data_IF_902788649422
#
_entry.id   IF_902788649422
#
_cell.length_a   1.000
_cell.length_b   1.000
_cell.length_c   1.000
_cell.angle_alpha   90.00
_cell.angle_beta   90.00
_cell.angle_gamma   90.00
#
_symmetry.space_group_name_H-M   'P 1'
#
loop_
_entity.id
_entity.type
_entity.pdbx_description
1 polymer ?
#
# COMPACT_ATOMS: atom_id res chain seq x y z
N UNK A 1 -32.81 10.25 39.88
CA UNK A 1 -33.51 9.28 39.02
C UNK A 1 -32.86 9.03 38.05
N UNK A 2 -32.54 7.77 38.44
CA UNK A 2 -31.91 7.38 36.63
C UNK A 2 -32.72 6.52 35.78
N UNK A 3 -32.20 7.02 34.98
CA UNK A 3 -32.82 7.14 33.53
C UNK A 3 -32.65 5.87 32.92
N UNK A 4 -33.13 4.48 33.04
CA UNK A 4 -33.01 3.33 32.52
C UNK A 4 -33.74 3.71 31.01
N UNK A 5 -32.82 3.22 30.14
CA UNK A 5 -33.42 3.10 28.87
C UNK A 5 -34.48 2.21 28.58
N UNK A 6 -35.35 2.90 27.61
CA UNK A 6 -36.67 2.12 27.74
C UNK A 6 -36.59 1.02 26.44
N UNK A 7 -37.40 0.09 27.09
CA UNK A 7 -37.33 -1.38 26.29
C UNK A 7 -37.17 -1.00 24.88
N UNK A 8 -37.82 0.31 24.06
CA UNK A 8 -37.81 0.06 22.70
C UNK A 8 -36.47 0.33 22.24
N UNK A 9 -35.66 1.71 23.12
CA UNK A 9 -34.29 1.48 22.74
C UNK A 9 -33.14 0.47 22.61
N UNK A 10 -33.52 -0.63 23.91
CA UNK A 10 -32.74 -1.54 23.48
C UNK A 10 -32.62 -2.50 22.65
N UNK A 11 -34.18 -2.81 22.19
CA UNK A 11 -34.61 -3.57 21.18
C UNK A 11 -33.69 -2.77 19.80
N UNK A 12 -34.28 -1.76 19.62
CA UNK A 12 -33.50 -0.68 18.43
C UNK A 12 -31.85 -1.02 18.45
N UNK A 13 -31.07 -1.33 19.74
CA UNK A 13 -29.69 -1.48 19.93
C UNK A 13 -29.51 -2.72 19.33
N UNK A 14 -30.24 -3.75 19.96
CA UNK A 14 -30.15 -5.15 19.56
C UNK A 14 -30.40 -5.27 17.95
N UNK A 15 -31.05 -4.90 17.51
CA UNK A 15 -31.74 -5.12 15.70
C UNK A 15 -30.46 -4.19 14.79
N UNK A 16 -29.73 -3.29 15.54
CA UNK A 16 -28.41 -2.59 15.03
C UNK A 16 -27.80 -3.52 14.95
N UNK A 17 -27.16 -3.81 15.99
CA UNK A 17 -26.32 -5.02 16.57
C UNK A 17 -26.16 -6.24 15.38
N UNK A 18 -27.31 -6.59 15.44
CA UNK A 18 -27.50 -7.64 14.91
C UNK A 18 -27.71 -7.66 13.32
N UNK A 19 -28.01 -6.44 12.83
CA UNK A 19 -27.44 -6.24 11.23
C UNK A 19 -25.89 -5.96 11.08
N UNK A 20 -25.47 -5.32 12.05
CA UNK A 20 -23.67 -5.09 11.49
C UNK A 20 -23.21 -6.41 11.96
N UNK A 21 -23.67 -7.62 12.77
CA UNK A 21 -22.84 -9.00 12.65
C UNK A 21 -23.41 -9.52 11.54
N UNK A 22 -24.71 -9.20 10.63
CA UNK A 22 -25.21 -10.09 9.13
C UNK A 22 -24.23 -9.50 8.05
N UNK A 23 -24.09 -7.94 8.13
CA UNK A 23 -22.87 -7.61 7.65
C UNK A 23 -21.72 -7.91 7.73
N UNK A 24 -20.85 -8.23 8.79
CA UNK A 24 -19.87 -9.09 8.84
C UNK A 24 -19.56 -10.54 8.32
N UNK A 25 -20.58 -10.58 8.39
CA UNK A 25 -20.99 -12.31 8.24
C UNK A 25 -21.18 -12.55 6.41
N UNK A 26 -21.46 -11.68 6.02
CA UNK A 26 -21.56 -11.34 4.70
C UNK A 26 -20.56 -11.04 3.81
N UNK A 27 -19.37 -9.81 4.16
CA UNK A 27 -18.13 -9.74 4.32
C UNK A 27 -16.96 -11.15 3.77
N UNK A 28 -17.45 -12.01 5.15
CA UNK A 28 -16.61 -12.75 5.68
C UNK A 28 -16.57 -14.16 4.54
N UNK A 29 -18.09 -13.88 4.12
CA UNK A 29 -18.45 -15.02 2.77
C UNK A 29 -17.73 -14.83 1.80
N UNK A 30 -17.91 -13.06 1.34
CA UNK A 30 -17.61 -12.52 -0.03
C UNK A 30 -16.06 -13.45 0.03
N UNK A 31 -14.95 -12.72 1.02
CA UNK A 31 -14.18 -13.07 0.91
C UNK A 31 -13.48 -14.93 0.59
N UNK A 32 -14.06 -15.73 1.56
CA UNK A 32 -14.15 -17.23 1.56
C UNK A 32 -14.34 -17.55 -0.19
N UNK A 33 -15.14 -16.90 -0.69
CA UNK A 33 -16.24 -17.26 -1.79
C UNK A 33 -14.64 -16.77 -3.11
N UNK A 34 -14.16 -15.80 -3.02
CA UNK A 34 -12.81 -14.64 -3.54
C UNK A 34 -11.62 -15.65 -3.55
N UNK A 35 -11.38 -16.59 -2.39
CA UNK A 35 -10.13 -17.72 -2.04
C UNK A 35 -10.49 -18.67 -2.37
N UNK A 36 -11.60 -19.05 -3.14
CA UNK A 36 -12.01 -20.60 -2.85
C UNK A 36 -11.98 -20.33 -4.82
N UNK A 37 -12.57 -19.50 -5.38
CA UNK A 37 -12.19 -19.07 -6.65
C UNK A 37 -10.84 -18.55 -7.49
N UNK A 38 -9.81 -18.17 -6.44
CA UNK A 38 -8.73 -18.14 -6.64
C UNK A 38 -7.84 -19.50 -6.72
N UNK A 39 -8.22 -20.27 -5.64
CA UNK A 39 -7.81 -21.81 -5.65
C UNK A 39 -8.21 -22.47 -6.76
N UNK A 40 -9.25 -22.37 -7.22
CA UNK A 40 -9.65 -22.92 -8.43
C UNK A 40 -8.90 -22.68 -9.69
N UNK A 41 -8.92 -21.45 -10.04
CA UNK A 41 -7.55 -21.08 -11.03
C UNK A 41 -6.03 -21.54 -11.23
N UNK A 42 -5.88 -21.44 -9.81
CA UNK A 42 -4.66 -22.18 -9.25
C UNK A 42 -4.75 -23.86 -9.89
N UNK A 43 -5.32 -24.40 -9.71
CA UNK A 43 -5.71 -25.77 -9.71
C UNK A 43 -5.88 -26.37 -11.14
N UNK A 44 -6.99 -25.08 -12.07
CA UNK A 44 -7.06 -25.20 -13.08
C UNK A 44 -5.67 -25.01 -14.27
N UNK A 45 -4.62 -24.15 -13.92
CA UNK A 45 -3.49 -23.41 -14.45
C UNK A 45 -2.73 -24.79 -13.99
N UNK A 46 -2.40 -25.84 -12.87
CA UNK A 46 -1.83 -27.08 -12.98
C UNK A 46 -2.57 -28.41 -13.76
N UNK A 47 -3.75 -28.19 -14.35
CA UNK A 47 -4.00 -29.09 -14.95
C UNK A 47 -3.37 -28.95 -16.56
N UNK A 48 -3.13 -27.70 -16.73
CA UNK A 48 -2.97 -27.68 -18.11
C UNK A 48 -1.54 -28.06 -18.68
N UNK A 49 -1.75 -29.21 -19.51
CA UNK A 49 -0.61 -29.68 -20.13
C UNK A 49 0.86 -28.97 -21.02
N UNK A 50 1.80 -29.33 -20.81
CA UNK A 50 3.25 -28.20 -21.02
C UNK A 50 3.40 -28.68 -22.50
N UNK A 51 2.52 -29.48 -23.43
CA UNK A 51 2.99 -29.68 -24.53
C UNK A 51 2.05 -29.46 -25.54
N UNK A 52 2.81 -28.12 -26.45
CA UNK A 52 2.46 -27.53 -27.58
C UNK A 52 3.73 -26.80 -28.34
N UNK A 53 4.17 -27.57 -29.30
CA UNK A 53 5.22 -27.55 -30.23
C UNK A 53 5.86 -25.73 -30.14
N UNK A 54 7.09 -25.54 -30.34
CA UNK A 54 7.95 -24.76 -30.26
C UNK A 54 9.08 -25.20 -31.41
N UNK A 55 9.04 -24.99 -32.69
CA UNK A 55 9.88 -26.04 -33.30
C UNK A 55 11.69 -25.52 -33.12
N UNK A 56 12.25 -26.49 -32.79
CA UNK A 56 13.83 -26.63 -33.48
C UNK A 56 14.66 -24.96 -32.92
N UNK A 57 15.58 -25.51 -32.42
CA UNK A 57 16.86 -26.31 -32.75
C UNK A 57 18.11 -26.09 -31.67
N UNK A 58 18.97 -26.81 -31.43
CA UNK A 58 20.46 -26.86 -31.28
C UNK A 58 20.93 -27.62 -29.79
N UNK A 59 21.02 -28.73 -29.29
CA UNK A 59 21.59 -29.45 -29.05
C UNK A 59 23.42 -28.79 -27.74
N UNK A 60 23.78 -28.91 -27.07
CA UNK A 60 24.02 -30.82 -26.01
C UNK A 60 24.27 -30.21 -24.88
N UNK A 61 24.25 -31.49 -24.11
CA UNK A 61 25.16 -32.53 -22.54
C UNK A 61 25.45 -31.43 -22.08
N UNK A 62 25.66 -31.70 -20.47
CA UNK A 62 25.47 -32.95 -20.08
C UNK A 62 25.65 -33.19 -18.40
N UNK A 63 24.96 -33.88 -17.50
CA UNK A 63 25.04 -34.31 -15.99
C UNK A 63 24.92 -33.51 -14.97
N UNK A 64 24.46 -33.45 -14.18
CA UNK A 64 24.55 -34.24 -12.72
C UNK A 64 23.50 -33.82 -12.28
N UNK A 65 23.17 -34.55 -11.00
CA UNK A 65 21.85 -35.11 -10.38
C UNK A 65 21.94 -33.92 -9.00
N UNK A 66 20.64 -33.53 -8.24
CA UNK A 66 20.20 -33.99 -7.08
C UNK A 66 19.05 -33.20 -6.88
N UNK A 67 18.16 -34.51 -6.23
CA UNK A 67 17.13 -34.75 -5.58
C UNK A 67 17.28 -33.94 -3.91
N UNK A 68 16.46 -33.54 -3.58
CA UNK A 68 16.31 -32.84 -2.64
C UNK A 68 14.73 -32.77 -1.78
N UNK A 69 14.51 -33.61 -1.61
CA UNK A 69 13.06 -33.67 -0.62
C UNK A 69 12.94 -32.65 0.04
N UNK A 70 11.54 -31.77 0.05
CA UNK A 70 11.08 -31.30 1.81
C UNK A 70 9.75 -31.21 1.12
N UNK A 71 9.33 -32.62 1.98
CA UNK A 71 7.97 -32.53 2.89
C UNK A 71 7.24 -31.16 3.20
N UNK A 72 5.73 -31.98 2.26
CA UNK A 72 4.38 -31.86 2.72
C UNK A 72 4.23 -31.06 4.28
N UNK A 73 4.07 -29.53 4.55
CA UNK A 73 3.79 -29.32 6.17
C UNK A 73 2.12 -29.18 5.67
N UNK A 74 1.37 -29.87 6.52
CA UNK A 74 0.04 -29.96 7.06
C UNK A 74 -0.34 -28.42 7.24
N UNK A 75 -1.74 -28.47 7.15
CA UNK A 75 -2.26 -26.94 7.25
C UNK A 75 -2.43 -27.04 8.83
N UNK A 76 -1.85 -25.69 9.38
CA UNK A 76 -1.33 -25.71 10.94
C UNK A 76 -3.29 -24.58 10.91
N UNK A 77 -4.03 -25.16 11.96
CA UNK A 77 -5.17 -24.50 12.36
C UNK A 77 -4.80 -23.15 12.63
N UNK A 78 -5.10 -21.97 12.56
CA UNK A 78 -5.48 -20.72 13.11
C UNK A 78 -5.53 -20.59 14.22
N UNK A 79 -4.65 -21.02 15.16
CA UNK A 79 -5.68 -20.09 16.42
C UNK A 79 -5.42 -18.83 16.30
N UNK A 80 -6.75 -18.17 16.59
CA UNK A 80 -6.77 -17.06 16.77
C UNK A 80 -5.47 -16.24 17.56
N UNK A 81 -4.73 -15.60 16.95
CA UNK A 81 -3.42 -14.90 17.35
C UNK A 81 -4.04 -13.64 17.68
N UNK A 82 -3.91 -13.46 19.21
CA UNK A 82 -4.63 -12.76 20.31
C UNK A 82 -3.39 -11.18 20.19
N UNK A 83 -2.54 -11.84 19.78
CA UNK A 83 -1.02 -10.73 19.82
C UNK A 83 -1.19 -10.02 18.70
N UNK A 84 -2.20 -10.02 17.81
CA UNK A 84 -2.58 -9.14 16.39
C UNK A 84 -3.40 -7.83 16.80
N UNK A 85 -3.26 -7.40 17.79
CA UNK A 85 -4.02 -6.29 18.52
C UNK A 85 -2.97 -5.07 18.74
N UNK A 86 -1.65 -5.44 18.86
CA UNK A 86 -0.05 -4.15 18.98
C UNK A 86 0.55 -4.58 17.89
N UNK A 87 0.49 -5.07 16.80
CA UNK A 87 1.58 -5.38 15.62
C UNK A 87 1.21 -4.05 15.07
N UNK A 88 2.67 -3.40 15.03
CA UNK A 88 3.22 -2.19 14.01
C UNK A 88 2.15 -2.14 12.56
N UNK A 89 1.59 -0.66 12.32
CA UNK A 89 0.82 0.02 11.45
C UNK A 89 2.62 0.19 10.34
N UNK A 90 2.35 -0.45 9.05
CA UNK A 90 3.48 -0.49 8.16
C UNK A 90 3.36 0.39 6.74
N UNK A 91 3.72 1.33 6.21
CA UNK A 91 3.22 1.91 5.12
C UNK A 91 4.66 1.87 4.17
N UNK A 92 4.27 1.15 2.97
CA UNK A 92 5.11 1.29 1.94
C UNK A 92 4.48 2.29 0.70
N UNK A 93 5.72 3.24 0.17
CA UNK A 93 5.13 4.15 -0.21
C UNK A 93 6.14 4.47 -1.51
N UNK A 94 5.94 4.57 -2.86
CA UNK A 94 6.46 4.81 -4.21
C UNK A 94 5.56 5.37 -5.17
N UNK A 95 6.63 6.16 -6.29
CA UNK A 95 6.04 6.97 -7.02
C UNK A 95 6.90 6.92 -8.18
N UNK A 96 5.79 6.52 -9.10
CA UNK A 96 6.52 6.38 -10.86
C UNK A 96 6.22 7.16 -11.57
N UNK A 97 6.78 7.72 -12.86
CA UNK A 97 6.41 8.82 -14.09
C UNK A 97 6.97 8.03 -15.45
N UNK A 98 6.23 8.24 -16.14
CA UNK A 98 6.34 7.99 -17.67
C UNK A 98 7.17 9.28 -18.19
N UNK A 99 7.94 9.48 -18.55
CA UNK A 99 8.60 10.61 -18.61
C UNK A 99 8.62 12.06 -17.26
N UNK A 100 9.82 12.99 -17.55
CA UNK A 100 9.85 13.52 -16.12
C UNK A 100 10.24 15.27 -16.31
N UNK A 101 9.09 15.87 -16.15
CA UNK A 101 7.66 15.51 -16.46
C UNK A 101 7.12 14.69 -17.26
N UNK A 102 5.73 14.26 -16.80
CA UNK A 102 4.68 13.44 -17.60
C UNK A 102 3.79 12.54 -16.99
N UNK A 103 2.70 11.85 -17.76
CA UNK A 103 1.98 10.91 -16.78
C UNK A 103 3.06 10.20 -15.47
N UNK A 104 2.16 10.21 -14.36
CA UNK A 104 2.64 9.73 -13.15
C UNK A 104 1.32 9.10 -12.41
N UNK A 105 1.80 8.15 -11.25
CA UNK A 105 1.53 7.53 -10.17
C UNK A 105 2.27 7.02 -9.38
N UNK A 106 1.32 7.29 -8.62
CA UNK A 106 1.96 6.76 -6.45
C UNK A 106 0.73 5.62 -6.03
N UNK A 107 1.67 4.86 -5.47
CA UNK A 107 1.46 3.79 -4.68
C UNK A 107 1.33 3.84 -3.20
N UNK A 108 0.45 2.83 -2.70
CA UNK A 108 1.12 2.80 -0.88
C UNK A 108 0.56 1.70 -0.65
N UNK A 109 1.73 0.85 0.11
CA UNK A 109 0.73 -0.38 0.29
C UNK A 109 1.15 -0.42 2.06
N UNK A 110 0.00 -0.74 2.30
CA UNK A 110 -0.37 -1.04 4.13
C UNK A 110 -0.42 -1.81 4.74
N UNK A 111 0.22 -2.36 6.03
CA UNK A 111 -0.20 -3.35 6.26
C UNK A 111 -0.50 -2.91 7.79
N UNK A 112 -1.44 -3.28 8.37
CA UNK A 112 -2.50 -3.06 9.48
C UNK A 112 -2.66 -4.61 10.28
N UNK A 113 -1.26 -4.81 10.83
CA UNK A 113 -1.36 -6.34 11.15
C UNK A 113 -1.11 -7.32 10.45
N UNK A 114 -2.30 -8.25 10.74
CA UNK A 114 -2.81 -9.33 9.42
C UNK A 114 -3.37 -8.44 7.85
N UNK A 115 -4.46 -7.66 7.76
CA UNK A 115 -4.74 -6.89 6.78
C UNK A 115 -3.66 -5.93 6.56
N UNK A 116 -4.24 -5.80 4.90
CA UNK A 116 -3.58 -5.74 3.81
C UNK A 116 -4.74 -4.32 3.07
N UNK A 117 -4.13 -2.95 3.26
CA UNK A 117 -4.91 -2.02 2.56
C UNK A 117 -4.34 -1.47 1.10
N UNK A 118 -4.02 -1.14 0.03
CA UNK A 118 -3.82 -0.12 -0.99
C UNK A 118 -4.25 0.49 -1.24
N UNK A 119 -3.60 1.77 -2.06
CA UNK A 119 -4.32 3.04 -1.95
C UNK A 119 -3.31 2.99 -3.38
N UNK A 120 -3.93 3.90 -4.73
CA UNK A 120 -3.12 4.21 -5.83
C UNK A 120 -3.75 5.26 -6.32
N UNK A 121 -2.87 6.61 -6.78
CA UNK A 121 -3.36 7.86 -7.75
C UNK A 121 -2.71 7.75 -8.80
N UNK A 122 -3.14 8.79 -9.99
CA UNK A 122 -2.28 8.98 -11.09
C UNK A 122 -2.35 10.87 -11.31
N UNK A 123 -1.38 11.58 -11.74
CA UNK A 123 -1.73 12.67 -12.45
C UNK A 123 -0.96 12.42 -14.05
N UNK A 124 -1.87 12.91 -14.87
CA UNK A 124 -1.16 13.46 -16.89
C UNK A 124 -0.38 13.70 -16.54
N UNK A 125 0.05 15.10 -16.02
CA UNK A 125 1.61 15.38 -15.96
C UNK A 125 1.91 16.23 -14.65
N UNK A 126 2.82 15.58 -14.43
CA UNK A 126 3.89 15.49 -12.69
C UNK A 126 5.12 14.93 -13.26
N UNK A 127 5.77 14.91 -11.93
CA UNK A 127 6.97 14.28 -11.74
C UNK A 127 6.76 13.35 -10.75
N UNK A 128 8.11 12.37 -11.03
CA UNK A 128 8.52 11.04 -10.13
C UNK A 128 8.62 11.99 -8.31
N UNK A 129 9.22 13.12 -8.22
CA UNK A 129 9.32 13.56 -6.84
C UNK A 129 7.80 13.62 -6.14
N UNK A 130 6.77 14.40 -7.46
CA UNK A 130 5.49 14.61 -6.73
C UNK A 130 4.95 13.35 -6.08
N UNK A 131 4.78 12.35 -7.23
CA UNK A 131 4.26 11.00 -6.98
C UNK A 131 4.96 10.67 -5.83
N UNK A 132 6.01 10.28 -5.54
CA UNK A 132 7.01 9.72 -4.14
C UNK A 132 6.28 10.29 -2.46
N UNK A 133 5.82 12.08 -2.84
CA UNK A 133 5.28 12.91 -2.01
C UNK A 133 4.07 12.66 -1.79
N UNK A 134 2.94 12.17 -2.65
CA UNK A 134 1.74 12.21 -2.54
C UNK A 134 1.57 10.79 -2.20
N UNK A 135 2.32 9.73 -2.26
CA UNK A 135 2.24 8.40 -1.36
C UNK A 135 2.26 8.47 -0.10
N UNK A 136 3.38 9.57 -0.22
CA UNK A 136 3.86 9.50 1.26
C UNK A 136 2.69 9.98 2.22
N UNK A 137 2.20 11.15 1.31
CA UNK A 137 0.56 12.15 2.46
C UNK A 137 -0.48 11.34 2.33
N UNK A 138 -0.56 10.58 1.20
CA UNK A 138 -2.27 9.99 0.63
C UNK A 138 -1.93 8.66 2.39
N UNK A 139 -0.82 8.16 2.21
CA UNK A 139 -0.52 7.28 3.15
C UNK A 139 -0.54 7.49 4.69
N UNK A 140 -0.08 8.60 5.04
CA UNK A 140 -0.35 9.21 6.25
C UNK A 140 -2.03 9.62 6.20
N UNK A 141 -2.38 10.29 5.91
CA UNK A 141 -4.05 11.02 5.89
C UNK A 141 -4.92 10.13 6.24
N UNK A 142 -5.07 8.85 5.40
CA UNK A 142 -5.83 7.73 5.83
C UNK A 142 -5.96 6.95 7.18
N UNK A 143 -4.88 7.76 8.14
CA UNK A 143 -4.63 7.00 9.36
C UNK A 143 -5.20 7.78 10.14
N UNK A 144 -5.91 7.42 11.16
CA UNK A 144 -6.08 8.23 12.01
C UNK A 144 -4.84 9.46 13.11
N UNK A 145 -5.51 10.58 13.71
CA UNK A 145 -4.51 11.52 14.20
C UNK A 145 -3.73 10.71 15.64
N UNK A 146 -2.79 11.14 16.07
CA UNK A 146 -2.09 10.01 17.20
C UNK A 146 -1.20 8.83 16.98
N UNK A 147 -1.58 8.19 15.55
CA UNK A 147 -1.18 7.06 15.19
C UNK A 147 0.10 6.86 15.13
N UNK A 148 0.36 5.64 15.86
CA UNK A 148 2.08 4.84 15.37
C UNK A 148 2.42 4.46 14.56
N UNK A 149 3.17 4.73 13.60
CA UNK A 149 3.09 4.44 12.08
C UNK A 149 4.73 4.51 11.47
N UNK A 150 5.34 3.33 11.00
CA UNK A 150 6.65 3.24 10.37
C UNK A 150 6.04 3.35 8.99
N UNK A 151 6.94 4.77 8.21
CA UNK A 151 6.43 4.74 6.73
C UNK A 151 8.03 3.96 6.12
N UNK A 152 7.96 3.05 4.75
CA UNK A 152 8.91 2.77 4.37
C UNK A 152 8.85 3.23 3.14
N UNK A 153 10.19 4.55 2.06
CA UNK A 153 10.21 4.14 0.88
C UNK A 153 11.62 4.50 0.76
N UNK A 154 12.01 4.46 -0.62
CA UNK A 154 13.38 4.18 -1.56
C UNK A 154 13.17 5.68 -1.82
N UNK A 155 12.66 6.47 -1.76
CA UNK A 155 12.88 8.14 -2.07
C UNK A 155 13.98 8.76 -0.80
N UNK A 156 14.92 8.73 -0.99
CA UNK A 156 15.72 9.96 -0.64
C UNK A 156 15.35 11.50 -0.48
N UNK A 157 14.62 11.83 -1.66
CA UNK A 157 13.90 13.01 -1.76
C UNK A 157 13.04 13.38 -0.29
N UNK A 158 11.84 12.31 -0.33
CA UNK A 158 10.84 12.38 0.86
C UNK A 158 11.45 12.07 2.22
N UNK A 159 12.29 11.18 2.26
CA UNK A 159 12.91 10.96 3.52
C UNK A 159 14.20 11.94 3.99
N UNK A 160 14.73 12.52 3.01
CA UNK A 160 15.47 13.90 3.68
C UNK A 160 15.14 15.11 3.66
N UNK A 161 14.14 15.19 3.12
CA UNK A 161 13.23 16.32 3.00
C UNK A 161 12.36 16.67 4.19
N UNK A 162 11.35 15.44 4.83
CA UNK A 162 10.73 15.49 5.89
C UNK A 162 11.49 15.94 7.11
N UNK A 163 12.90 14.67 7.18
CA UNK A 163 13.29 14.21 8.58
C UNK A 163 15.11 15.51 8.81
N UNK A 164 15.36 16.63 7.43
CA UNK A 164 16.56 17.00 7.78
C UNK A 164 16.16 18.78 6.75
N UNK A 165 15.94 18.73 5.90
CA UNK A 165 15.54 20.11 5.03
C UNK A 165 14.18 21.08 5.54
N UNK A 166 13.15 20.08 6.07
CA UNK A 166 11.85 21.07 6.54
C UNK A 166 12.20 22.12 7.34
N UNK A 167 13.28 21.55 8.86
CA UNK A 167 12.89 22.65 9.96
C UNK A 167 13.90 23.43 9.21
N UNK A 168 14.30 24.21 8.22
CA UNK A 168 15.32 24.62 7.64
C UNK A 168 14.43 25.62 6.62
N UNK A 169 13.71 25.20 5.92
CA UNK A 169 12.92 25.74 5.11
C UNK A 169 11.52 26.32 6.10
N UNK A 170 11.35 25.76 7.05
CA UNK A 170 10.21 26.23 8.17
C UNK A 170 10.76 27.71 9.08
N UNK A 171 11.82 27.94 8.99
CA UNK A 171 12.64 28.45 9.63
C UNK A 171 12.70 29.72 8.60
N UNK A 172 13.28 29.49 7.76
CA UNK A 172 13.62 30.40 6.49
C UNK A 172 11.63 30.86 5.71
N UNK A 173 10.60 30.84 6.08
CA UNK A 173 9.56 31.36 5.87
C UNK A 173 9.79 30.36 4.01
N UNK A 174 9.96 29.01 4.29
CA UNK A 174 10.00 28.34 2.99
C UNK A 174 10.49 28.70 1.47
N UNK A 175 11.51 29.45 1.88
CA UNK A 175 12.39 29.80 0.64
C UNK A 175 14.26 29.48 0.48
N UNK A 176 13.77 29.14 -0.23
CA UNK A 176 16.05 28.52 -0.92
C UNK A 176 16.69 30.00 -0.46
N UNK A 177 17.95 29.57 -0.36
CA UNK A 177 19.24 30.89 -0.50
C UNK A 177 19.34 31.97 -1.55
N UNK A 178 18.64 31.15 -2.51
CA UNK A 178 18.47 32.09 -3.68
C UNK A 178 17.04 33.08 -3.49
N UNK A 179 16.58 33.54 -2.03
CA UNK A 179 15.49 34.16 -1.97
C UNK A 179 14.21 33.10 -2.79
N UNK A 180 14.10 32.34 -3.73
CA UNK A 180 12.98 31.49 -4.52
C UNK A 180 12.50 30.58 -3.56
N UNK A 181 10.96 30.47 -3.51
CA UNK A 181 10.12 29.76 -3.08
C UNK A 181 11.18 28.13 -3.24
N UNK A 182 11.01 27.19 -2.10
CA UNK A 182 10.93 26.11 -2.17
C UNK A 182 10.40 24.65 -3.39
N UNK A 183 11.22 24.06 -4.18
CA UNK A 183 10.52 23.26 -4.72
C UNK A 183 9.11 22.50 -4.50
N UNK A 184 8.41 22.02 -4.66
CA UNK A 184 7.19 21.62 -4.22
C UNK A 184 6.60 21.58 -2.58
N UNK A 185 6.59 23.28 -2.49
CA UNK A 185 6.27 23.63 -1.36
C UNK A 185 4.92 23.18 -0.69
N UNK A 186 3.61 23.33 -1.90
CA UNK A 186 2.29 22.94 -1.39
C UNK A 186 2.48 21.76 -1.16
N UNK A 187 3.15 20.61 -1.56
CA UNK A 187 2.85 19.07 -1.04
C UNK A 187 4.44 19.06 0.18
N UNK A 188 5.02 19.76 0.34
CA UNK A 188 5.91 19.89 1.94
C UNK A 188 5.15 19.99 2.94
N UNK A 189 4.62 21.10 2.64
CA UNK A 189 3.36 21.40 3.20
C UNK A 189 2.29 21.13 4.12
N UNK A 190 1.88 20.27 3.57
CA UNK A 190 0.86 18.88 3.24
C UNK A 190 1.11 17.78 4.04
N UNK A 191 2.83 17.05 4.01
CA UNK A 191 2.96 16.34 4.42
C UNK A 191 3.67 16.65 5.98
N UNK A 192 4.31 18.11 6.23
CA UNK A 192 4.77 18.21 7.15
C UNK A 192 3.44 18.22 8.04
N UNK A 193 2.15 18.84 7.50
CA UNK A 193 0.93 18.81 8.51
C UNK A 193 0.19 17.58 8.62
N UNK A 194 0.28 16.02 8.24
CA UNK A 194 0.22 14.92 7.82
C UNK A 194 1.02 13.99 8.90
N UNK A 195 2.22 14.45 8.90
CA UNK A 195 3.55 13.65 9.77
C UNK A 195 3.25 14.69 11.61
N UNK A 196 3.04 15.85 10.89
CA UNK A 196 3.29 16.12 12.66
C UNK A 196 1.61 15.82 13.48
N UNK A 197 0.66 15.26 12.68
CA UNK A 197 -0.79 14.61 13.54
C UNK A 197 -0.05 12.81 13.93
N UNK A 198 0.79 13.02 13.96
CA UNK A 198 1.02 11.65 13.77
C UNK A 198 2.66 10.97 14.46
N UNK A 199 2.61 9.48 14.87
CA UNK A 199 3.76 9.04 15.45
C UNK A 199 4.84 8.45 14.27
N UNK A 200 4.94 9.07 13.84
CA UNK A 200 5.33 8.66 12.21
C UNK A 200 7.40 8.27 12.65
N UNK A 201 7.89 6.92 12.84
CA UNK A 201 8.62 6.39 12.15
C UNK A 201 9.34 6.39 10.59
N UNK A 202 10.09 7.26 10.17
CA UNK A 202 10.57 7.13 8.89
C UNK A 202 11.88 6.21 8.52
N UNK A 203 11.71 5.11 7.58
CA UNK A 203 12.59 4.19 7.28
C UNK A 203 12.97 4.43 5.85
N UNK A 204 14.14 4.49 5.40
CA UNK A 204 14.78 4.11 4.20
C UNK A 204 15.31 3.15 3.80
N UNK A 205 15.17 2.29 2.39
CA UNK A 205 15.48 1.57 2.15
C UNK A 205 15.73 1.71 0.85
N UNK A 206 17.23 1.38 0.43
CA UNK A 206 17.48 1.00 -0.85
C UNK A 206 16.70 0.52 -2.01
N UNK A 207 16.96 1.27 -3.07
CA UNK A 207 15.60 1.03 -4.03
C UNK A 207 16.60 -0.09 -4.86
N UNK A 208 15.88 -1.08 -5.64
CA UNK A 208 16.59 -2.11 -6.60
C UNK A 208 16.26 -3.71 -5.85
N UNK A 209 15.05 -3.94 -5.78
CA UNK A 209 14.62 -5.40 -5.30
C UNK A 209 15.15 -5.82 -4.19
N UNK A 210 13.91 -6.85 -3.42
CA UNK A 210 13.86 -7.41 -2.41
C UNK A 210 13.40 -7.01 -1.10
N UNK A 211 12.42 -6.25 -1.34
CA UNK A 211 11.72 -5.62 -0.41
C UNK A 211 10.04 -5.98 -0.78
N UNK A 212 9.18 -6.96 -0.77
CA UNK A 212 8.48 -7.31 -1.36
C UNK A 212 7.07 -5.86 -1.29
N UNK A 213 6.95 -5.70 0.37
CA UNK A 213 6.28 -4.12 0.40
C UNK A 213 6.16 -3.19 -0.51
N UNK A 214 7.65 -2.86 -0.80
CA UNK A 214 8.00 -1.63 -1.75
C UNK A 214 7.70 -1.76 -3.12
N UNK A 215 7.81 -3.09 -3.68
CA UNK A 215 7.70 -3.82 -4.78
C UNK A 215 5.65 -3.69 -5.25
N UNK A 216 4.97 -4.11 -4.12
CA UNK A 216 3.90 -4.17 -4.15
C UNK A 216 3.75 -2.40 -4.45
N UNK A 217 4.43 -1.16 -3.96
CA UNK A 217 3.74 -0.07 -3.68
C UNK A 217 4.12 0.68 -5.15
N UNK A 218 5.54 0.27 -5.75
CA UNK A 218 6.09 0.35 -7.39
C UNK A 218 4.77 -0.54 -8.50
N UNK A 219 4.98 -1.28 -7.62
CA UNK A 219 3.38 -1.79 -8.99
C UNK A 219 2.27 -1.00 -9.01
N UNK A 220 1.48 -0.68 -7.57
CA UNK A 220 0.62 0.17 -7.89
C UNK A 220 0.83 1.11 -8.33
N UNK A 221 1.78 2.35 -8.31
CA UNK A 221 1.89 3.79 -8.71
C UNK A 221 2.19 3.30 -10.62
N UNK A 222 2.45 2.21 -10.94
CA UNK A 222 2.62 1.70 -12.43
C UNK A 222 1.70 1.44 -12.61
N UNK A 223 0.57 0.71 -11.99
CA UNK A 223 -0.80 0.58 -12.53
C UNK A 223 -1.48 1.70 -12.43
N UNK A 224 -1.47 2.30 -12.02
CA UNK A 224 -2.43 3.62 -11.38
C UNK A 224 -1.92 4.88 -12.83
N UNK A 225 -1.11 4.59 -13.63
CA UNK A 225 -0.91 5.22 -14.33
C UNK A 225 -1.73 4.72 -15.45
N UNK A 226 -1.54 3.68 -16.02
CA UNK A 226 -2.25 2.78 -17.10
C UNK A 226 -3.66 3.04 -17.06
N UNK A 227 -4.22 2.45 -15.44
CA UNK A 227 -5.61 3.13 -15.28
C UNK A 227 -6.21 4.22 -15.53
N UNK A 228 -5.25 5.60 -15.08
CA UNK A 228 -5.37 6.75 -15.46
C UNK A 228 -5.37 6.74 -16.98
N UNK A 229 -5.03 6.43 -17.79
CA UNK A 229 -4.62 6.55 -19.79
C UNK A 229 -5.59 6.07 -19.84
N UNK A 230 -6.36 4.75 -19.16
CA UNK A 230 -7.48 4.18 -19.87
C UNK A 230 -8.90 5.00 -19.35
N UNK A 231 -8.65 6.29 -18.56
CA UNK A 231 -9.99 6.59 -17.95
C UNK A 231 -10.70 5.68 -16.86
N UNK A 232 -9.87 5.02 -15.95
CA UNK A 232 -10.26 3.61 -15.58
C UNK A 232 -10.19 4.66 -13.78
N UNK A 233 -9.22 5.34 -13.80
CA UNK A 233 -8.43 6.34 -12.72
C UNK A 233 -9.41 7.44 -12.85
N UNK A 234 -9.73 8.40 -11.98
CA UNK A 234 -9.54 10.09 -11.91
C UNK A 234 -8.01 10.34 -11.50
N UNK A 235 -7.75 11.52 -12.32
CA UNK A 235 -6.79 12.41 -11.97
C UNK A 235 -6.61 12.89 -10.47
N UNK A 236 -5.35 12.99 -9.82
CA UNK A 236 -5.23 12.96 -8.07
C UNK A 236 -5.93 14.60 -8.66
N UNK A 237 -5.88 15.61 -7.80
CA UNK A 237 -5.88 17.21 -7.97
C UNK A 237 -4.89 17.75 -7.37
N UNK A 238 -4.00 17.03 -5.88
CA UNK A 238 -2.59 17.46 -6.18
C UNK A 238 -1.99 16.25 -7.03
N UNK A 239 -2.03 15.96 -7.96
CA UNK A 239 -0.93 15.67 -8.98
C UNK A 239 0.23 16.53 -9.19
#
# INVERSE_FOLDING_TARGET
MTNEPSSDHLEALTQQLDAQLQRIQQAAQTVLDATQKAEAIIQQAKQADPAAPLSAAAVADNATAQQVETKTAEPQQAALDLDAVDAPIVLYTDGACSGNPGPGGWGVHGRFGREVRNQQGWSPDTTNNRMEMLAAIHGLEVLPEGTAVELVTDSQYVKNGITKWIHGWKRKGWKKSDGKPVLNMDLWKRLDAASAQRKVKWSWIKGHAGHEGNEMADQLAVNAISQGRSGALEADPAG
#
